data_IF_836165563138
#
_entry.id   IF_836165563138
#
_cell.length_a   1.000
_cell.length_b   1.000
_cell.length_c   1.000
_cell.angle_alpha   90.00
_cell.angle_beta   90.00
_cell.angle_gamma   90.00
#
_symmetry.space_group_name_H-M   'P 1'
#
loop_
_entity.id
_entity.type
_entity.pdbx_description
1 polymer ?
#
# COMPACT_ATOMS: atom_id res chain seq x y z
N UNK A 1 -4.91 -9.78 -11.57
CA UNK A 1 -3.74 -9.83 -11.21
C UNK A 1 -3.53 -9.92 -9.65
N UNK A 2 -2.70 -10.42 -9.88
CA UNK A 2 -2.11 -10.57 -7.85
C UNK A 2 -1.43 -9.74 -7.34
N UNK A 3 -1.11 -9.32 -6.34
CA UNK A 3 -0.50 -8.50 -5.53
C UNK A 3 0.91 -8.72 -5.75
N UNK A 4 1.48 -9.74 -6.00
CA UNK A 4 3.07 -10.26 -6.15
C UNK A 4 3.59 -10.00 -7.43
N UNK A 5 1.92 -10.20 -8.80
CA UNK A 5 2.45 -9.94 -10.08
C UNK A 5 2.96 -8.71 -10.33
N UNK A 6 1.87 -7.09 -9.18
CA UNK A 6 2.28 -5.86 -9.13
C UNK A 6 3.31 -5.89 -8.52
N UNK A 7 4.27 -6.26 -7.28
CA UNK A 7 5.42 -6.33 -6.72
C UNK A 7 6.15 -6.30 -8.16
N UNK A 8 6.14 -7.61 -8.71
CA UNK A 8 6.86 -8.12 -9.74
C UNK A 8 7.47 -6.76 -10.83
N UNK A 9 6.23 -6.42 -11.44
CA UNK A 9 6.25 -5.35 -12.48
C UNK A 9 6.93 -4.20 -11.44
N UNK A 10 6.83 -3.81 -10.89
CA UNK A 10 7.13 -2.37 -10.21
C UNK A 10 8.55 -2.34 -10.28
N UNK A 11 9.32 -3.76 -9.53
CA UNK A 11 10.49 -3.77 -9.75
C UNK A 11 11.10 -3.94 -11.18
N UNK A 12 10.78 -4.61 -11.86
CA UNK A 12 10.73 -4.82 -13.14
C UNK A 12 10.91 -2.84 -13.81
N UNK A 13 9.81 -2.32 -13.86
CA UNK A 13 9.98 -0.79 -14.14
C UNK A 13 10.24 -0.27 -13.74
N UNK A 14 10.94 0.05 -12.73
CA UNK A 14 12.32 0.77 -11.92
C UNK A 14 13.51 0.38 -12.70
N UNK A 15 13.37 -1.13 -13.10
CA UNK A 15 15.00 -1.41 -13.20
C UNK A 15 15.19 -0.91 -14.86
N UNK A 16 13.78 -1.22 -15.36
CA UNK A 16 13.87 -0.65 -17.16
C UNK A 16 13.80 0.81 -17.12
N UNK A 17 13.69 1.85 -15.92
CA UNK A 17 13.73 2.87 -16.41
C UNK A 17 15.21 3.93 -15.64
N UNK A 18 16.33 2.41 -15.26
CA UNK A 18 17.06 3.08 -14.81
C UNK A 18 17.39 3.76 -13.75
N UNK A 19 16.04 3.73 -12.79
CA UNK A 19 16.22 4.21 -11.46
C UNK A 19 16.81 3.40 -10.02
N UNK A 20 17.89 3.34 -10.33
CA UNK A 20 19.38 2.81 -9.41
C UNK A 20 19.35 4.27 -8.05
N UNK A 21 18.05 4.44 -7.15
CA UNK A 21 18.96 5.42 -6.52
C UNK A 21 19.08 4.54 -4.91
N UNK A 22 20.47 5.51 -4.58
CA UNK A 22 20.67 5.20 -2.93
C UNK A 22 19.32 4.66 -2.13
N UNK A 23 19.47 3.85 -1.25
CA UNK A 23 18.33 3.62 -0.22
C UNK A 23 17.73 4.63 0.25
N UNK A 24 18.48 5.59 0.92
CA UNK A 24 17.37 6.75 1.64
C UNK A 24 16.50 7.18 0.27
N UNK A 25 17.33 7.82 -1.11
CA UNK A 25 16.58 8.22 -1.58
C UNK A 25 15.51 7.32 -2.58
N UNK A 26 15.23 5.92 -2.45
CA UNK A 26 14.78 5.22 -3.13
C UNK A 26 13.10 5.25 -1.75
N UNK A 27 13.36 5.71 -0.73
CA UNK A 27 12.54 5.67 0.62
C UNK A 27 12.27 6.84 0.46
N UNK A 28 12.65 8.03 0.73
CA UNK A 28 11.79 9.22 0.30
C UNK A 28 11.33 9.59 -1.03
N UNK A 29 11.30 9.32 -2.02
CA UNK A 29 10.93 9.06 -3.39
C UNK A 29 9.21 8.08 -3.63
N UNK A 30 9.41 6.64 -2.67
CA UNK A 30 8.72 5.80 -2.51
C UNK A 30 7.11 6.43 -1.44
N UNK A 31 7.63 7.17 -0.15
CA UNK A 31 6.88 7.93 0.45
C UNK A 31 6.29 8.96 -0.52
N UNK A 32 6.96 10.11 -0.63
CA UNK A 32 6.60 11.15 -1.26
C UNK A 32 5.19 11.08 -2.26
N UNK A 33 5.82 10.29 -3.26
CA UNK A 33 5.14 9.29 -4.45
C UNK A 33 3.60 9.12 -3.44
N UNK A 34 3.32 8.16 -2.38
CA UNK A 34 2.36 7.74 -2.20
C UNK A 34 1.55 8.78 -1.30
N UNK A 35 2.13 9.69 -1.07
CA UNK A 35 1.36 10.79 -0.36
C UNK A 35 0.79 11.49 -1.94
N UNK A 36 1.42 11.31 -2.79
CA UNK A 36 1.33 12.18 -3.53
C UNK A 36 -0.36 12.06 -4.17
N UNK A 37 -0.20 10.36 -5.00
CA UNK A 37 -1.09 9.45 -5.36
C UNK A 37 -2.69 9.81 -4.18
N UNK A 38 -2.47 9.16 -2.97
CA UNK A 38 -3.56 9.74 -1.94
C UNK A 38 -4.23 11.08 -1.98
N UNK A 39 -3.57 11.96 -2.21
CA UNK A 39 -4.02 13.67 -2.34
C UNK A 39 -4.74 13.20 -3.64
N UNK A 40 -4.28 12.62 -4.53
CA UNK A 40 -5.14 12.88 -6.02
C UNK A 40 -6.14 12.17 -5.61
N UNK A 41 -6.12 10.64 -5.06
CA UNK A 41 -7.70 10.28 -5.06
C UNK A 41 -8.65 11.00 -3.82
N UNK A 42 -7.79 11.86 -2.80
CA UNK A 42 -8.78 12.67 -2.56
C UNK A 42 -9.32 13.89 -3.31
N UNK A 43 -8.51 14.36 -3.58
CA UNK A 43 -8.79 15.65 -4.28
C UNK A 43 -10.09 15.33 -5.90
N UNK A 44 -9.87 13.93 -6.16
CA UNK A 44 -11.02 13.26 -7.01
C UNK A 44 -12.34 12.62 -7.04
N UNK A 45 -12.41 12.69 -5.30
CA UNK A 45 -13.48 12.56 -4.57
C UNK A 45 -13.91 14.20 -3.98
N UNK A 46 -13.13 14.85 -3.68
CA UNK A 46 -14.07 16.71 -3.43
C UNK A 46 -14.57 17.19 -4.61
N UNK A 47 -13.48 16.90 -6.18
CA UNK A 47 -14.14 17.66 -7.10
C UNK A 47 -15.22 16.95 -8.02
N UNK A 48 -15.78 15.62 -7.47
CA UNK A 48 -16.95 14.13 -8.27
C UNK A 48 -16.11 14.25 -9.34
N UNK A 49 -15.06 13.99 -9.24
CA UNK A 49 -14.13 13.35 -10.66
C UNK A 49 -14.14 11.61 -10.57
N UNK A 50 -15.22 11.38 -10.44
CA UNK A 50 -15.21 9.57 -9.85
C UNK A 50 -14.98 8.82 -11.41
N UNK A 51 -14.56 9.37 -12.55
CA UNK A 51 -13.76 8.54 -13.89
C UNK A 51 -12.60 8.51 -13.05
N UNK A 52 -11.69 9.43 -12.82
CA UNK A 52 -10.69 9.57 -12.65
C UNK A 52 -10.23 8.54 -11.37
N UNK A 53 -11.09 8.27 -10.16
CA UNK A 53 -10.68 7.91 -8.89
C UNK A 53 -10.24 6.20 -9.21
N UNK A 54 -10.54 5.54 -9.88
CA UNK A 54 -10.02 3.98 -10.42
C UNK A 54 -8.30 4.01 -10.58
N UNK A 55 -8.32 5.18 -11.20
CA UNK A 55 -6.96 5.41 -12.29
C UNK A 55 -5.70 5.20 -10.44
N UNK A 56 -6.23 6.89 -9.85
CA UNK A 56 -5.74 7.37 -8.57
C UNK A 56 -5.65 6.01 -7.67
N UNK A 57 -6.47 5.78 -7.35
CA UNK A 57 -6.48 4.44 -6.67
C UNK A 57 -5.37 2.70 -7.35
N UNK A 58 -4.86 2.99 -8.03
CA UNK A 58 -4.33 2.32 -9.28
C UNK A 58 -2.73 2.60 -8.83
N UNK A 59 -2.52 3.96 -8.80
CA UNK A 59 -1.40 4.57 -8.39
C UNK A 59 -0.51 4.11 -7.27
N UNK A 60 -1.74 4.58 -6.22
CA UNK A 60 -1.70 4.00 -4.64
C UNK A 60 -1.08 3.04 -4.34
N UNK A 61 -2.15 1.52 -4.86
CA UNK A 61 -1.79 0.37 -4.72
C UNK A 61 -0.21 -0.19 -5.69
N UNK A 62 0.42 0.86 -6.81
CA UNK A 62 1.41 0.70 -7.15
C UNK A 62 2.54 0.99 -6.28
N UNK A 63 2.28 2.40 -5.96
CA UNK A 63 3.50 2.81 -4.93
C UNK A 63 3.28 2.30 -3.31
N UNK A 64 2.34 1.71 -2.96
CA UNK A 64 2.13 0.82 -1.95
C UNK A 64 3.04 -0.44 -2.00
N UNK A 65 3.03 -0.82 -3.36
CA UNK A 65 3.91 -1.82 -3.34
C UNK A 65 5.38 -1.46 -3.60
N UNK A 66 5.94 -0.63 -4.07
CA UNK A 66 7.24 0.25 -4.37
C UNK A 66 7.34 0.24 -2.52
N UNK A 67 6.86 0.42 -2.01
CA UNK A 67 7.31 0.14 -0.59
C UNK A 67 6.96 -0.97 0.42
N UNK A 68 6.30 -2.06 0.01
CA UNK A 68 6.43 -3.34 0.50
C UNK A 68 7.48 -3.93 -0.22
N UNK A 69 7.78 -3.96 -1.66
CA UNK A 69 9.44 -4.11 -2.49
C UNK A 69 10.48 -3.61 -1.54
N UNK A 70 10.57 -2.44 -0.79
CA UNK A 70 11.34 -1.94 -0.18
C UNK A 70 11.87 -2.60 1.26
N UNK A 71 10.87 -2.77 1.79
CA UNK A 71 10.31 -3.30 3.03
C UNK A 71 11.00 -4.89 3.00
N UNK A 72 10.40 -6.09 1.79
CA UNK A 72 11.07 -6.99 1.85
C UNK A 72 12.79 -7.36 1.14
N UNK A 73 12.93 -6.14 0.56
CA UNK A 73 14.01 -6.19 -0.35
C UNK A 73 15.49 -6.07 0.80
N UNK A 74 15.23 -4.65 1.29
CA UNK A 74 16.07 -3.96 1.91
C UNK A 74 16.12 -4.29 3.28
N UNK A 75 15.06 -4.36 4.32
CA UNK A 75 14.44 -4.88 5.35
C UNK A 75 14.31 -6.19 5.91
N UNK A 76 14.45 -7.12 4.74
CA UNK A 76 13.74 -8.64 4.68
C UNK A 76 12.77 -9.01 5.80
N UNK A 77 11.62 -8.10 5.54
CA UNK A 77 10.31 -8.59 6.41
C UNK A 77 10.01 -9.45 5.50
N UNK A 78 8.72 -9.95 6.27
CA UNK A 78 8.06 -10.73 5.26
C UNK A 78 6.93 -10.62 4.19
N UNK A 79 7.08 -11.39 3.36
CA UNK A 79 6.13 -11.19 1.98
C UNK A 79 4.95 -10.27 2.09
N UNK A 80 4.88 -9.25 1.19
CA UNK A 80 3.00 -8.34 1.55
C UNK A 80 2.15 -9.51 1.11
N UNK A 81 2.41 -10.63 0.61
CA UNK A 81 0.93 -11.30 0.10
C UNK A 81 0.63 -12.31 1.87
N UNK A 82 1.79 -12.31 1.86
CA UNK A 82 1.59 -13.22 3.45
C UNK A 82 1.08 -12.58 4.57
N UNK A 83 1.94 -11.40 4.88
CA UNK A 83 1.09 -10.36 5.86
C UNK A 83 -0.07 -9.95 5.45
N UNK A 84 -0.52 -9.57 4.26
CA UNK A 84 -2.06 -9.29 4.04
C UNK A 84 -3.11 -10.46 4.27
N UNK A 85 -2.46 -11.39 4.05
CA UNK A 85 -3.15 -12.88 4.29
C UNK A 85 -3.99 -12.81 5.86
N UNK A 86 -2.94 -12.51 6.73
CA UNK A 86 -2.75 -11.93 8.22
C UNK A 86 -3.58 -11.38 8.05
N UNK A 87 -3.19 -10.28 8.37
CA UNK A 87 -4.20 -9.05 8.03
C UNK A 87 -5.70 -9.16 7.64
N UNK A 88 -5.87 -9.98 6.68
CA UNK A 88 -7.05 -9.94 6.32
C UNK A 88 -7.93 -10.93 7.90
N UNK A 89 -7.70 -11.72 7.88
CA UNK A 89 -7.94 -12.80 8.92
C UNK A 89 -8.03 -11.55 10.39
N UNK A 90 -6.88 -11.03 10.89
CA UNK A 90 -7.22 -10.10 12.03
C UNK A 90 -8.16 -9.31 11.90
N UNK A 91 -8.51 -8.21 10.53
CA UNK A 91 -9.92 -7.93 10.44
C UNK A 91 -11.02 -8.27 10.01
N UNK A 92 -11.40 -9.75 9.81
CA UNK A 92 -12.43 -10.54 9.90
C UNK A 92 -13.01 -10.57 11.82
N UNK A 93 -11.78 -10.86 11.97
CA UNK A 93 -12.55 -11.27 13.97
C UNK A 93 -12.60 -9.85 14.51
N UNK A 94 -12.34 -8.59 13.45
CA UNK A 94 -13.00 -7.34 14.33
C UNK A 94 -14.58 -7.11 14.44
N UNK A 95 -14.99 -6.66 15.65
CA UNK A 95 -16.30 -6.39 16.03
C UNK A 95 -16.87 -4.76 16.10
N UNK A 96 -17.68 -4.68 15.13
CA UNK A 96 -18.39 -3.33 14.95
C UNK A 96 -18.69 -2.76 16.45
N UNK A 97 -18.25 -2.14 16.85
CA UNK A 97 -18.61 -0.96 17.71
C UNK A 97 -19.68 0.18 17.13
N UNK A 98 -20.88 -0.14 17.37
CA UNK A 98 -22.02 0.76 16.91
C UNK A 98 -22.43 1.84 17.42
N UNK A 99 -22.07 1.95 18.88
CA UNK A 99 -21.84 3.30 19.14
C UNK A 99 -20.58 4.80 18.89
N UNK A 100 -19.90 3.75 18.58
CA UNK A 100 -18.83 4.85 17.91
C UNK A 100 -18.55 4.39 16.38
N UNK A 101 -19.26 3.77 16.08
CA UNK A 101 -18.95 3.19 14.72
C UNK A 101 -17.55 3.00 14.02
N UNK A 102 -16.82 2.54 14.83
CA UNK A 102 -15.98 1.67 14.58
C UNK A 102 -15.16 0.38 15.00
N UNK A 103 -14.25 -0.33 14.40
CA UNK A 103 -13.93 -1.91 14.49
C UNK A 103 -13.24 -1.55 15.76
N UNK A 104 -13.46 -2.84 16.68
CA UNK A 104 -12.40 -2.51 18.11
C UNK A 104 -11.48 -3.75 17.78
N UNK A 105 -10.09 -3.27 18.03
CA UNK A 105 -9.24 -4.70 17.75
C UNK A 105 -9.12 -5.63 18.65
N UNK A 106 -9.01 -6.86 18.24
CA UNK A 106 -8.92 -8.10 18.95
C UNK A 106 -7.72 -8.10 19.59
N UNK A 107 -8.15 -9.34 20.99
CA UNK A 107 -7.08 -9.08 21.84
C UNK A 107 -5.62 -9.48 21.51
N UNK A 108 -5.23 -10.19 20.40
CA UNK A 108 -4.36 -10.43 20.06
C UNK A 108 -3.18 -9.70 19.57
N UNK A 109 -1.90 -9.67 19.72
CA UNK A 109 -0.93 -8.70 19.79
C UNK A 109 0.19 -8.48 18.23
N UNK A 110 -0.88 -9.06 17.01
CA UNK A 110 0.01 -9.37 15.97
C UNK A 110 0.00 -8.27 15.41
N UNK A 111 -0.57 -7.30 15.00
CA UNK A 111 -0.65 -6.17 14.82
C UNK A 111 -1.15 -4.92 15.19
N UNK A 112 -0.65 -4.42 16.51
CA UNK A 112 -0.53 -3.68 17.62
C UNK A 112 -0.32 -2.36 17.00
#
# INVERSE_FOLDING_TARGET
MRIKEIQNWEKNFSRKKGINLKKDEQIKIAILKLTEEVGEVAKAILENRWDEIQAEISDVIIFACKIANIAEDIYKTDKLEDVLKRKMKYCEIRTLDKKSKKFNKPKNKEFK
#
